data_IF_825989066627
#
_entry.id   IF_825989066627
#
_cell.length_a   1.000
_cell.length_b   1.000
_cell.length_c   1.000
_cell.angle_alpha   90.00
_cell.angle_beta   90.00
_cell.angle_gamma   90.00
#
_symmetry.space_group_name_H-M   'P 1'
#
loop_
_entity.id
_entity.type
_entity.pdbx_description
1 polymer ?
#
# COMPACT_ATOMS: atom_id res chain seq x y z
N UNK A 1 -3.20 -15.96 36.02
CA UNK A 1 -4.09 -16.15 34.90
C UNK A 1 -4.94 -14.83 34.11
N UNK A 2 -5.57 -14.80 34.97
CA UNK A 2 -6.26 -13.19 34.59
C UNK A 2 -5.35 -12.36 34.53
N UNK A 3 -4.28 -11.69 34.97
CA UNK A 3 -3.95 -10.83 34.64
C UNK A 3 -2.91 -10.88 33.52
N UNK A 4 -2.53 -12.31 33.34
CA UNK A 4 -1.72 -12.73 31.84
C UNK A 4 -2.45 -12.55 30.46
N UNK A 5 -3.76 -12.93 30.86
CA UNK A 5 -5.13 -12.57 29.85
C UNK A 5 -5.05 -11.29 29.50
N UNK A 6 -5.14 -10.87 30.43
CA UNK A 6 -5.41 -9.35 30.39
C UNK A 6 -4.01 -8.49 29.15
N UNK A 7 -2.88 -8.44 29.99
CA UNK A 7 -1.84 -8.06 29.60
C UNK A 7 -1.82 -8.75 27.74
N UNK A 8 -2.24 -9.84 27.70
CA UNK A 8 -2.27 -10.65 26.24
C UNK A 8 -3.10 -9.85 25.53
N UNK A 9 -4.54 -9.65 25.58
CA UNK A 9 -5.51 -8.72 24.67
C UNK A 9 -5.56 -7.65 24.49
N UNK A 10 -4.28 -6.63 25.66
CA UNK A 10 -3.99 -5.21 24.95
C UNK A 10 -2.59 -5.92 24.32
N UNK A 11 -1.82 -6.60 24.05
CA UNK A 11 -0.96 -6.69 23.21
C UNK A 11 -1.21 -6.83 21.92
N UNK A 12 -2.41 -8.01 21.71
CA UNK A 12 -2.72 -7.81 20.27
C UNK A 12 -3.47 -6.39 19.80
N UNK A 13 -4.29 -5.89 20.30
CA UNK A 13 -4.69 -4.79 20.33
C UNK A 13 -3.91 -3.85 19.61
N UNK A 14 -2.65 -3.54 20.07
CA UNK A 14 -1.63 -2.26 19.71
C UNK A 14 -0.52 -3.00 17.97
N UNK A 15 -0.88 -4.43 17.92
CA UNK A 15 -0.71 -4.83 16.72
C UNK A 15 -1.38 -4.73 14.83
N UNK A 16 -1.79 -3.53 15.15
CA UNK A 16 -3.18 -3.01 14.14
C UNK A 16 -2.72 -1.88 13.79
N UNK A 17 -1.63 -1.14 14.46
CA UNK A 17 -1.38 0.50 14.03
C UNK A 17 -0.06 0.53 12.85
N UNK A 18 0.37 -0.70 12.33
CA UNK A 18 1.01 -0.54 10.97
C UNK A 18 0.20 -1.22 9.92
N UNK A 19 -0.58 -0.05 9.12
CA UNK A 19 -0.97 -0.36 7.85
C UNK A 19 -0.14 -0.56 6.91
N UNK A 20 -0.13 -1.47 5.67
CA UNK A 20 1.45 -1.42 4.74
C UNK A 20 0.07 -0.98 3.47
N UNK A 21 0.92 0.73 3.43
CA UNK A 21 0.34 1.10 1.74
C UNK A 21 0.98 1.15 0.85
N UNK A 22 0.21 0.84 -0.30
CA UNK A 22 1.49 0.24 -1.57
C UNK A 22 1.93 1.89 -2.48
N UNK A 23 2.72 1.91 -2.67
CA UNK A 23 3.02 2.84 -3.01
C UNK A 23 4.27 2.99 -4.46
N UNK A 24 4.17 3.52 -5.56
CA UNK A 24 4.84 3.85 -6.58
C UNK A 24 4.63 4.24 -7.68
N UNK A 25 5.09 4.15 -8.52
CA UNK A 25 5.01 5.16 -9.95
C UNK A 25 4.06 3.87 -11.09
N UNK A 26 2.88 4.84 -11.37
CA UNK A 26 2.04 4.46 -12.68
C UNK A 26 3.01 4.47 -14.07
N UNK A 27 3.10 3.85 -14.57
CA UNK A 27 4.27 4.43 -15.96
C UNK A 27 3.29 3.46 -17.15
N UNK A 28 3.65 3.91 -18.57
CA UNK A 28 2.93 3.61 -20.08
C UNK A 28 4.55 2.52 -19.97
N UNK A 29 4.45 1.33 -19.79
CA UNK A 29 5.23 0.07 -20.52
C UNK A 29 5.82 0.30 -21.67
N UNK A 30 5.98 0.99 -22.45
CA UNK A 30 6.34 1.16 -23.71
C UNK A 30 7.20 0.34 -24.58
N UNK A 31 7.79 -0.25 -24.02
CA UNK A 31 8.52 -1.25 -24.92
C UNK A 31 7.83 -3.12 -24.46
N UNK A 32 7.30 -3.04 -23.77
CA UNK A 32 6.38 -4.32 -23.34
C UNK A 32 7.58 -4.98 -22.29
N UNK A 33 8.17 -4.77 -21.74
CA UNK A 33 9.42 -5.97 -20.91
C UNK A 33 8.63 -5.65 -20.13
N UNK A 34 7.77 -5.53 -19.02
CA UNK A 34 7.01 -5.09 -17.63
C UNK A 34 8.45 -5.00 -16.60
N UNK A 35 8.90 -3.78 -16.85
CA UNK A 35 9.98 -3.12 -16.16
C UNK A 35 9.89 -1.75 -16.29
N UNK A 36 10.22 -1.20 -15.21
CA UNK A 36 10.41 0.45 -15.01
C UNK A 36 11.74 0.43 -15.59
N UNK A 37 11.40 1.50 -17.32
CA UNK A 37 12.92 2.14 -17.74
C UNK A 37 13.07 3.93 -17.96
N UNK A 38 13.90 3.84 -17.30
CA UNK A 38 14.29 5.43 -17.12
C UNK A 38 13.41 6.64 -18.10
N UNK A 39 13.81 5.99 -19.20
CA UNK A 39 12.89 6.71 -20.20
C UNK A 39 11.47 6.42 -20.18
N UNK A 40 10.95 5.86 -19.48
CA UNK A 40 9.27 5.67 -19.40
C UNK A 40 8.42 7.12 -18.50
N UNK A 41 7.90 7.55 -18.91
CA UNK A 41 6.95 8.34 -18.89
C UNK A 41 6.18 8.32 -17.55
N UNK A 42 6.13 8.58 -16.62
CA UNK A 42 4.78 8.46 -15.17
C UNK A 42 3.92 8.92 -15.84
N UNK A 43 2.39 8.21 -15.66
CA UNK A 43 1.27 8.80 -15.59
C UNK A 43 0.91 9.41 -14.45
N UNK A 44 0.51 11.03 -14.23
CA UNK A 44 -0.16 11.16 -13.57
C UNK A 44 -2.00 11.46 -13.34
N UNK A 45 -2.13 11.28 -11.80
CA UNK A 45 -3.18 11.31 -11.31
C UNK A 45 -4.07 10.31 -11.52
N UNK A 46 -3.52 8.56 -12.02
CA UNK A 46 -4.11 7.58 -11.87
C UNK A 46 -5.14 7.34 -10.90
N UNK A 47 -6.37 6.94 -11.07
CA UNK A 47 -7.30 6.48 -9.86
C UNK A 47 -6.51 4.85 -9.88
N UNK A 48 -6.29 4.50 -8.28
CA UNK A 48 -6.23 3.42 -7.81
C UNK A 48 -7.27 3.14 -6.21
N UNK A 49 -7.57 1.79 -6.36
CA UNK A 49 -8.63 1.41 -5.54
C UNK A 49 -8.28 0.13 -5.03
N UNK A 50 -7.99 0.22 -3.70
CA UNK A 50 -7.98 -0.74 -2.52
C UNK A 50 -8.74 -1.69 -2.21
N UNK A 51 -10.52 -1.60 -3.03
CA UNK A 51 -11.39 -2.45 -2.81
C UNK A 51 -12.57 -1.77 -2.20
N UNK A 52 -11.66 -0.53 -1.16
CA UNK A 52 -13.19 -0.03 -0.29
C UNK A 52 -12.78 2.23 -0.78
N UNK A 53 -11.87 2.05 -1.50
CA UNK A 53 -11.68 3.56 -1.11
C UNK A 53 -10.76 3.55 -2.58
N UNK A 54 -10.74 5.22 -3.29
CA UNK A 54 -10.31 5.59 -4.27
C UNK A 54 -9.37 6.45 -4.36
N UNK A 55 -8.08 6.63 -4.71
CA UNK A 55 -7.18 7.46 -4.39
C UNK A 55 -6.56 7.69 -6.03
N UNK A 56 -6.70 9.00 -6.50
CA UNK A 56 -5.72 9.86 -7.46
C UNK A 56 -4.09 9.91 -6.72
N UNK A 57 -2.95 9.17 -7.68
CA UNK A 57 -1.58 9.17 -7.63
C UNK A 57 -1.46 10.72 -7.77
N UNK A 58 0.04 11.48 -7.56
CA UNK A 58 0.64 12.46 -7.56
C UNK A 58 0.63 13.27 -8.92
#
# INVERSE_FOLDING_TARGET
MKLALALLLIASALSSLAEEFASGIVYHDANRNQKRDTNEKGIPKVAVSNGSDIVETD
#
